data_IF_909814136147
#
_entry.id   IF_909814136147
#
_cell.length_a   1.000
_cell.length_b   1.000
_cell.length_c   1.000
_cell.angle_alpha   90.00
_cell.angle_beta   90.00
_cell.angle_gamma   90.00
#
_symmetry.space_group_name_H-M   'P 1'
#
loop_
_entity.id
_entity.type
_entity.pdbx_description
1 polymer ?
#
# COMPACT_ATOMS: atom_id res chain seq x y z
N UNK A 1 -14.07 14.31 2.15
CA UNK A 1 -13.76 12.46 1.54
C UNK A 1 -14.68 11.91 2.70
N UNK A 2 -15.72 11.17 2.81
CA UNK A 2 -15.94 10.33 3.39
C UNK A 2 -15.60 9.10 4.68
N UNK A 3 -15.98 8.84 5.70
CA UNK A 3 -15.01 8.11 6.50
C UNK A 3 -14.89 6.42 6.41
N UNK A 4 -13.99 5.62 6.64
CA UNK A 4 -13.97 4.38 6.62
C UNK A 4 -15.49 3.45 6.57
N UNK A 5 -16.18 2.52 5.47
CA UNK A 5 -16.81 2.26 6.12
C UNK A 5 -16.78 0.47 7.08
N UNK A 6 -16.85 0.95 8.16
CA UNK A 6 -16.78 -0.63 9.47
C UNK A 6 -17.34 -1.58 9.17
N UNK A 7 -18.33 -1.79 7.88
CA UNK A 7 -18.92 -2.96 7.82
C UNK A 7 -18.03 -3.89 6.51
N UNK A 8 -16.93 -2.95 5.93
CA UNK A 8 -16.17 -3.73 5.06
C UNK A 8 -14.81 -4.66 5.33
N UNK A 9 -14.61 -3.93 6.78
CA UNK A 9 -13.51 -3.77 7.80
C UNK A 9 -13.80 -5.01 8.20
N UNK A 10 -15.12 -5.33 9.21
CA UNK A 10 -16.04 -6.13 9.68
C UNK A 10 -15.89 -7.64 8.90
N UNK A 11 -16.64 -7.25 7.41
CA UNK A 11 -16.27 -8.86 6.27
C UNK A 11 -14.90 -9.47 6.36
N UNK A 12 -13.97 -8.54 6.87
CA UNK A 12 -12.42 -9.31 6.54
C UNK A 12 -12.33 -9.51 7.52
N UNK A 13 -12.44 -8.82 9.09
CA UNK A 13 -12.04 -9.19 10.40
C UNK A 13 -13.18 -9.18 11.08
N UNK A 14 -13.49 -10.61 10.93
CA UNK A 14 -14.81 -10.98 12.57
C UNK A 14 -14.77 -10.16 13.31
N UNK A 15 -13.38 -10.40 14.03
CA UNK A 15 -12.69 -10.48 15.29
C UNK A 15 -12.72 -8.83 15.54
N UNK A 16 -13.06 -7.81 14.95
CA UNK A 16 -12.74 -6.80 15.03
C UNK A 16 -14.41 -5.68 15.07
N UNK A 17 -15.11 -6.76 15.46
CA UNK A 17 -16.71 -6.34 14.82
C UNK A 17 -16.91 -5.33 16.82
N UNK A 18 -17.68 -3.89 16.46
CA UNK A 18 -17.91 -3.31 17.09
C UNK A 18 -16.62 -2.50 17.23
N UNK A 19 -15.31 -2.46 17.00
CA UNK A 19 -14.38 -1.74 16.56
C UNK A 19 -14.64 -0.53 15.59
N UNK A 20 -13.94 0.96 16.11
CA UNK A 20 -14.14 1.64 14.93
C UNK A 20 -12.71 2.23 14.02
N UNK A 21 -13.06 2.41 12.88
CA UNK A 21 -11.86 2.46 11.94
C UNK A 21 -11.10 3.69 12.86
N UNK A 22 -11.35 4.49 13.30
CA UNK A 22 -10.17 5.70 13.96
C UNK A 22 -9.44 4.51 14.63
N UNK A 23 -9.96 3.63 16.12
CA UNK A 23 -9.29 3.06 17.40
C UNK A 23 -8.36 2.16 15.88
N UNK A 24 -8.68 1.88 14.99
CA UNK A 24 -7.67 0.60 14.35
C UNK A 24 -6.27 1.75 13.72
N UNK A 25 -6.90 2.78 13.58
CA UNK A 25 -5.79 4.06 12.73
C UNK A 25 -4.79 4.32 14.12
N UNK A 26 -5.31 4.76 15.02
CA UNK A 26 -4.61 4.92 16.30
C UNK A 26 -3.40 4.05 16.43
N UNK A 27 -3.80 2.87 16.76
CA UNK A 27 -3.11 1.48 16.82
C UNK A 27 -2.66 0.62 15.94
N UNK A 28 -2.68 0.80 14.96
CA UNK A 28 -2.10 -0.03 13.59
C UNK A 28 -0.62 0.79 13.72
N UNK A 29 -0.03 2.04 14.17
CA UNK A 29 1.54 2.66 14.16
C UNK A 29 2.25 1.60 15.30
N UNK A 30 1.56 1.25 16.21
CA UNK A 30 2.45 0.55 16.94
C UNK A 30 2.77 -0.79 16.54
N UNK A 31 2.63 -1.47 15.89
CA UNK A 31 2.62 -2.50 14.89
C UNK A 31 3.31 -2.23 13.80
N UNK A 32 3.54 -0.58 13.66
CA UNK A 32 4.21 -0.47 11.94
C UNK A 32 5.95 -0.97 12.15
N UNK A 33 6.52 -0.78 13.10
CA UNK A 33 7.69 -1.75 13.19
C UNK A 33 8.45 -2.59 12.36
N UNK A 34 7.33 -3.93 12.87
CA UNK A 34 7.16 -5.39 12.83
C UNK A 34 6.91 -5.38 11.57
N UNK A 35 5.77 -4.65 10.81
CA UNK A 35 4.87 -5.13 9.60
C UNK A 35 6.32 -4.42 8.55
N UNK A 36 6.34 -3.29 8.45
CA UNK A 36 7.46 -2.69 8.04
C UNK A 36 8.63 -3.13 7.87
N UNK A 37 9.31 -3.95 8.95
CA UNK A 37 10.21 -4.75 8.78
C UNK A 37 9.85 -6.62 7.70
N UNK A 38 9.04 -6.84 8.12
CA UNK A 38 8.53 -7.71 7.26
C UNK A 38 8.36 -7.56 5.45
N UNK A 39 7.90 -6.37 5.34
CA UNK A 39 7.61 -5.99 4.28
C UNK A 39 8.82 -6.01 3.04
N UNK A 40 9.46 -5.59 3.62
CA UNK A 40 11.41 -5.16 3.40
C UNK A 40 11.93 -6.50 2.82
N UNK A 41 11.56 -7.97 3.91
CA UNK A 41 12.04 -8.89 3.94
C UNK A 41 11.85 -9.88 3.02
N UNK A 42 10.55 -9.41 2.43
CA UNK A 42 9.53 -10.44 1.33
C UNK A 42 10.37 -10.33 0.25
N UNK A 43 10.76 -11.72 -0.06
CA UNK A 43 11.83 -12.17 -0.64
C UNK A 43 10.40 -13.06 -1.83
N UNK A 44 10.43 -12.76 -3.03
CA UNK A 44 9.54 -13.68 -4.39
C UNK A 44 10.24 -14.16 -5.13
N UNK A 45 9.77 -15.43 -5.01
CA UNK A 45 10.40 -16.41 -6.19
C UNK A 45 10.09 -16.13 -7.77
N UNK A 46 9.00 -15.62 -8.36
CA UNK A 46 8.10 -15.49 -9.19
C UNK A 46 8.61 -14.83 -9.83
N UNK A 47 9.64 -14.75 -11.29
CA UNK A 47 10.32 -14.09 -12.79
C UNK A 47 9.15 -14.47 -13.65
N UNK A 48 7.88 -14.24 -14.14
CA UNK A 48 6.44 -14.38 -15.06
C UNK A 48 6.15 -13.37 -16.02
N UNK A 49 6.32 -13.91 -17.32
CA UNK A 49 5.92 -12.78 -17.73
C UNK A 49 4.69 -12.12 -18.17
N UNK A 50 4.04 -13.00 -17.35
CA UNK A 50 1.91 -12.49 -17.10
C UNK A 50 2.01 -12.29 -15.59
N UNK A 51 1.28 -11.60 -15.44
CA UNK A 51 0.90 -11.83 -13.61
C UNK A 51 0.33 -12.30 -12.90
N UNK A 52 0.70 -13.35 -11.85
CA UNK A 52 0.33 -14.52 -11.57
C UNK A 52 -0.27 -13.88 -10.60
N UNK A 53 -1.44 -14.98 -10.14
CA UNK A 53 -3.02 -14.92 -9.49
C UNK A 53 -2.50 -15.54 -7.92
N UNK A 54 -0.96 -15.58 -7.86
CA UNK A 54 -0.89 -15.91 -6.39
C UNK A 54 1.01 -15.57 -6.71
N UNK A 55 1.52 -15.54 -5.19
CA UNK A 55 3.49 -15.63 -5.34
C UNK A 55 3.83 -15.96 -4.03
N UNK A 56 4.49 -16.68 -4.39
CA UNK A 56 5.17 -17.41 -2.99
C UNK A 56 6.12 -16.46 -2.81
N UNK A 57 5.96 -16.23 -1.30
CA UNK A 57 7.06 -15.54 -0.16
C UNK A 57 7.71 -16.87 0.20
N UNK A 58 9.46 -16.46 0.53
CA UNK A 58 9.77 -16.91 1.47
C UNK A 58 10.41 -16.28 2.68
N UNK A 59 9.66 -17.84 3.37
CA UNK A 59 9.27 -17.06 5.27
C UNK A 59 10.61 -17.55 5.79
N UNK A 60 11.22 -16.47 6.40
CA UNK A 60 12.17 -16.47 7.24
C UNK A 60 11.14 -15.76 8.78
N UNK A 61 12.37 -15.39 9.98
CA UNK A 61 11.43 -15.10 10.95
C UNK A 61 10.85 -13.36 11.24
N UNK A 62 11.56 -12.81 10.54
CA UNK A 62 10.89 -11.19 10.21
C UNK A 62 9.42 -11.40 9.41
N UNK A 63 9.75 -12.04 7.77
CA UNK A 63 8.09 -12.03 7.47
C UNK A 63 7.77 -13.09 8.28
N UNK A 64 7.87 -14.22 9.56
CA UNK A 64 6.69 -15.18 9.69
C UNK A 64 6.19 -14.19 10.84
N UNK A 65 7.04 -13.12 11.07
CA UNK A 65 6.69 -12.21 13.10
C UNK A 65 5.15 -11.20 12.05
N UNK A 66 5.07 -11.05 11.18
CA UNK A 66 4.21 -9.99 10.52
C UNK A 66 3.78 -10.19 8.73
N UNK A 67 3.41 -11.32 8.65
CA UNK A 67 3.37 -11.70 6.97
C UNK A 67 2.59 -11.14 6.38
N UNK A 68 2.75 -10.60 5.38
CA UNK A 68 1.70 -9.70 4.48
C UNK A 68 0.79 -10.74 4.25
N UNK A 69 -0.38 -9.69 3.62
CA UNK A 69 -1.64 -11.04 3.80
C UNK A 69 -2.10 -10.97 2.17
N UNK A 70 -1.53 -9.52 1.45
CA UNK A 70 -1.78 -10.01 -0.02
C UNK A 70 -0.27 -9.61 -0.74
N UNK A 71 -0.64 -9.42 -2.06
CA UNK A 71 0.56 -8.63 -2.96
C UNK A 71 0.11 -7.32 -3.80
N UNK A 72 -0.02 -6.15 -4.03
CA UNK A 72 -0.56 -5.74 -4.42
C UNK A 72 0.35 -5.47 -6.12
N UNK A 73 -0.52 -5.77 -7.35
CA UNK A 73 -0.63 -5.44 -8.47
C UNK A 73 -0.72 -3.47 -9.06
N UNK A 74 0.10 -2.91 -8.41
CA UNK A 74 -0.01 -1.83 -9.04
C UNK A 74 0.51 -1.67 -10.45
N UNK A 75 -0.78 -0.35 -10.95
CA UNK A 75 -0.78 0.18 -12.40
C UNK A 75 -1.51 1.48 -12.53
N UNK A 76 -1.19 2.08 -13.40
CA UNK A 76 -2.01 2.98 -13.93
C UNK A 76 -3.48 2.44 -15.25
N UNK A 77 -3.96 3.66 -15.38
CA UNK A 77 -4.93 3.25 -16.37
C UNK A 77 -4.82 3.74 -17.43
N UNK A 78 -3.03 4.52 -18.22
CA UNK A 78 -3.12 5.05 -19.14
C UNK A 78 -2.89 3.79 -20.45
N UNK A 79 -2.92 4.40 -21.54
CA UNK A 79 -3.18 3.59 -22.80
C UNK A 79 -1.84 2.73 -22.92
N UNK A 80 -1.91 1.39 -23.11
CA UNK A 80 -0.62 0.73 -23.41
C UNK A 80 -0.22 1.12 -25.63
N UNK A 81 0.48 1.13 -25.85
CA UNK A 81 0.55 1.54 -27.06
C UNK A 81 0.58 -0.49 -27.56
N UNK A 82 -0.15 -0.55 -28.88
CA UNK A 82 0.06 -1.70 -29.72
C UNK A 82 1.46 -2.71 -29.32
N UNK A 83 0.94 -3.77 -29.19
CA UNK A 83 2.22 -5.05 -28.54
C UNK A 83 3.18 -4.40 -27.64
N UNK A 84 3.33 -3.25 -26.83
CA UNK A 84 3.31 -3.51 -25.46
C UNK A 84 3.05 -3.82 -24.22
N UNK A 85 3.84 -3.76 -23.29
CA UNK A 85 2.71 -4.50 -21.80
C UNK A 85 2.83 -3.65 -20.82
N UNK A 86 1.90 -3.32 -19.77
CA UNK A 86 1.41 -2.18 -19.26
C UNK A 86 2.95 -2.85 -17.67
N UNK A 87 3.29 -2.02 -17.45
CA UNK A 87 4.21 -1.66 -16.50
C UNK A 87 3.46 -2.10 -15.10
N UNK A 88 4.03 -2.78 -14.05
CA UNK A 88 3.44 -2.79 -12.82
C UNK A 88 3.82 -3.19 -11.81
N UNK A 89 4.04 -2.55 -10.83
CA UNK A 89 4.86 -2.54 -9.28
C UNK A 89 4.44 -3.22 -8.52
N UNK A 90 4.99 -3.96 -7.73
CA UNK A 90 4.32 -4.96 -7.00
C UNK A 90 5.00 -4.82 -5.44
N UNK A 91 3.77 -5.01 -4.66
CA UNK A 91 4.03 -4.04 -3.08
C UNK A 91 3.32 -5.28 -2.44
N UNK A 92 3.95 -5.81 -1.50
CA UNK A 92 3.33 -6.59 -0.31
C UNK A 92 2.38 -5.95 0.36
N UNK A 93 1.49 -6.68 1.26
CA UNK A 93 0.45 -5.51 2.22
C UNK A 93 0.00 -6.50 3.53
N UNK A 94 -0.61 -5.71 4.25
CA UNK A 94 -1.37 -6.20 5.05
C UNK A 94 -2.67 -5.12 4.66
N UNK A 95 -3.30 -6.17 4.78
CA UNK A 95 -5.13 -5.28 4.09
C UNK A 95 -5.51 -5.05 5.18
N UNK A 96 -5.74 -5.10 6.58
CA UNK A 96 -6.00 -4.56 7.37
C UNK A 96 -5.33 -2.63 7.16
N UNK A 97 -4.21 -2.85 7.08
CA UNK A 97 -3.28 -1.44 7.03
C UNK A 97 -4.53 -0.53 5.94
N UNK A 98 -4.57 -0.81 4.71
CA UNK A 98 -5.16 -0.43 3.41
C UNK A 98 -6.78 0.05 4.04
N UNK A 99 -7.37 -0.78 4.71
CA UNK A 99 -8.52 -0.94 4.91
C UNK A 99 -9.02 0.00 6.22
N UNK A 100 -8.04 0.26 6.89
CA UNK A 100 -8.40 1.57 7.79
C UNK A 100 -8.73 2.66 7.61
N UNK A 101 -7.46 2.73 6.33
CA UNK A 101 -7.19 4.07 6.20
C UNK A 101 -7.92 4.27 4.55
N UNK A 102 -8.53 3.78 3.84
CA UNK A 102 -8.93 3.63 2.43
C UNK A 102 -10.19 3.48 2.30
N UNK A 103 -11.22 4.86 2.15
CA UNK A 103 -12.38 4.66 2.57
C UNK A 103 -13.12 4.03 0.87
N UNK A 104 -12.32 4.31 -0.34
CA UNK A 104 -12.75 3.50 -1.79
C UNK A 104 -11.68 2.19 -2.23
N UNK A 105 -11.12 1.93 -0.79
CA UNK A 105 -10.56 0.57 -1.32
C UNK A 105 -11.06 -0.43 -2.17
N UNK A 106 -10.74 -1.19 -3.30
CA UNK A 106 -11.57 -2.18 -3.59
C UNK A 106 -11.76 -3.71 -2.54
N UNK A 107 -12.81 -4.02 -2.67
CA UNK A 107 -13.26 -5.53 -1.78
C UNK A 107 -11.77 -6.73 -2.14
N UNK A 108 -11.11 -6.62 -1.22
CA UNK A 108 -9.83 -8.15 -1.74
C UNK A 108 -10.63 -9.19 -0.80
N UNK A 109 -10.52 -10.52 -1.68
CA UNK A 109 -11.10 -11.66 -1.02
C UNK A 109 -10.14 -11.92 0.44
N UNK A 110 -10.73 -12.77 1.19
CA UNK A 110 -10.32 -12.56 2.19
C UNK A 110 -8.56 -13.80 2.50
N UNK A 111 -7.31 -13.47 2.92
CA UNK A 111 -6.08 -14.25 2.55
C UNK A 111 -5.54 -14.60 3.82
N UNK A 112 -5.79 -16.00 4.20
CA UNK A 112 -4.34 -16.49 5.43
C UNK A 112 -3.71 -16.85 4.58
N UNK A 113 -2.40 -16.44 4.59
CA UNK A 113 -1.43 -17.34 3.68
C UNK A 113 -0.95 -18.39 4.55
N UNK A 114 -1.37 -19.61 3.58
CA UNK A 114 -1.09 -20.60 4.21
C UNK A 114 0.36 -20.99 4.04
N UNK A 115 0.70 -21.16 5.87
CA UNK A 115 2.28 -21.29 5.65
C UNK A 115 2.87 -23.21 5.69
N UNK A 116 3.62 -22.95 4.71
CA UNK A 116 4.34 -24.14 4.42
C UNK A 116 5.65 -23.66 5.19
N UNK A 117 6.50 -24.68 5.73
CA UNK A 117 7.45 -24.39 7.01
C UNK A 117 8.54 -23.64 6.40
N UNK A 118 8.54 -23.20 4.93
CA UNK A 118 9.48 -22.43 4.36
C UNK A 118 8.94 -21.34 3.28
N UNK A 119 7.45 -21.05 2.76
CA UNK A 119 7.08 -20.64 2.26
C UNK A 119 5.26 -20.20 2.13
N UNK A 120 5.01 -18.83 2.11
CA UNK A 120 3.54 -18.43 1.95
C UNK A 120 3.11 -17.82 1.18
N UNK A 121 2.08 -18.68 0.54
CA UNK A 121 1.26 -17.98 -0.99
C UNK A 121 0.45 -16.76 -0.47
N UNK A 122 0.50 -15.90 -0.57
CA UNK A 122 -0.37 -14.66 -1.05
C UNK A 122 -0.61 -14.17 -2.17
N UNK A 123 -2.11 -14.09 -2.66
CA UNK A 123 -2.61 -13.50 -3.51
C UNK A 123 -2.09 -12.14 -4.22
N UNK A 124 -2.05 -12.43 -5.51
CA UNK A 124 -1.60 -11.00 -5.85
C UNK A 124 -3.12 -10.17 -6.33
N UNK A 125 -3.21 -9.30 -5.95
CA UNK A 125 -4.24 -8.29 -6.15
C UNK A 125 -4.25 -6.83 -7.13
N UNK A 126 -4.42 -6.94 -8.33
CA UNK A 126 -4.81 -5.53 -9.04
C UNK A 126 -5.13 -4.45 -8.43
N UNK A 127 -4.33 -3.17 -8.20
CA UNK A 127 -4.75 -2.38 -7.60
C UNK A 127 -4.29 -1.00 -9.23
N UNK A 128 -5.35 -0.09 -9.83
CA UNK A 128 -5.46 0.46 -10.28
C UNK A 128 -5.46 1.99 -9.72
N UNK A 129 -4.29 2.95 -9.80
CA UNK A 129 -4.47 4.27 -9.58
C UNK A 129 -3.81 4.89 -10.24
N UNK A 130 -4.16 6.55 -9.98
CA UNK A 130 -3.52 7.85 -11.10
C UNK A 130 -2.00 7.93 -11.63
N UNK A 131 -1.22 7.52 -10.09
CA UNK A 131 0.25 7.76 -10.06
C UNK A 131 0.74 6.39 -9.18
N UNK A 132 1.68 5.10 -10.26
CA UNK A 132 1.72 4.01 -9.45
C UNK A 132 3.30 4.74 -8.92
N UNK A 133 4.12 5.51 -9.40
CA UNK A 133 5.24 6.02 -9.21
C UNK A 133 5.33 6.07 -7.81
N UNK A 134 4.37 7.35 -7.38
CA UNK A 134 3.97 7.90 -6.09
C UNK A 134 3.81 6.38 -4.97
N UNK A 135 3.35 5.68 -5.04
CA UNK A 135 2.47 4.73 -4.21
C UNK A 135 3.53 4.13 -2.97
N UNK A 136 4.54 4.28 -3.62
CA UNK A 136 5.63 3.59 -2.51
C UNK A 136 5.65 4.33 -0.99
N UNK A 137 5.57 5.58 -1.48
CA UNK A 137 5.84 7.03 -0.36
C UNK A 137 4.15 6.79 0.35
N UNK A 138 3.46 6.78 -0.17
CA UNK A 138 1.55 6.83 -0.05
C UNK A 138 1.83 5.54 1.16
N UNK A 139 1.80 4.28 0.53
CA UNK A 139 1.86 3.18 0.97
C UNK A 139 2.39 3.17 2.60
N UNK A 140 4.15 3.69 2.36
CA UNK A 140 4.89 3.57 3.77
C UNK A 140 4.65 4.54 5.22
N UNK A 141 4.07 5.76 4.17
CA UNK A 141 3.06 6.87 5.45
C UNK A 141 1.67 5.72 6.01
N UNK A 142 0.77 5.08 5.06
CA UNK A 142 0.04 4.22 5.60
C UNK A 142 0.16 3.21 6.92
N UNK A 143 1.06 2.88 6.81
CA UNK A 143 1.85 1.99 8.28
C UNK A 143 2.48 2.83 9.12
N UNK A 144 3.33 4.18 9.05
CA UNK A 144 3.52 4.62 9.92
C UNK A 144 3.11 5.85 10.26
N UNK A 145 2.18 6.75 9.77
CA UNK A 145 1.58 8.01 10.06
C UNK A 145 2.63 8.81 10.64
N UNK A 146 3.74 8.80 10.04
CA UNK A 146 4.74 9.32 10.56
C UNK A 146 4.72 10.76 9.91
N UNK A 147 4.62 12.11 9.86
CA UNK A 147 4.32 13.03 9.39
C UNK A 147 6.16 13.84 9.29
N UNK A 148 6.78 13.69 10.02
CA UNK A 148 8.21 14.22 10.21
C UNK A 148 8.75 13.45 8.90
N UNK A 149 8.69 12.41 9.06
CA UNK A 149 9.33 11.21 7.87
C UNK A 149 8.77 11.42 6.28
N UNK A 150 7.65 11.51 6.46
CA UNK A 150 7.03 11.08 5.22
C UNK A 150 7.05 12.93 4.83
N UNK A 151 7.43 14.28 5.65
CA UNK A 151 7.76 15.11 4.64
C UNK A 151 9.18 15.51 4.56
N UNK A 152 9.75 14.75 5.18
CA UNK A 152 11.19 14.58 4.69
C UNK A 152 11.45 13.81 3.38
N UNK A 153 10.28 12.78 3.16
CA UNK A 153 10.66 12.17 1.93
C UNK A 153 9.84 13.17 0.68
N UNK A 154 9.26 14.02 0.91
CA UNK A 154 8.70 14.84 0.08
C UNK A 154 9.12 16.28 0.22
N UNK A 155 10.69 16.74 0.86
CA UNK A 155 11.55 17.55 0.38
C UNK A 155 11.90 17.58 -0.60
N UNK A 156 11.99 19.12 -1.09
CA UNK A 156 12.07 19.18 -2.42
C UNK A 156 14.08 19.28 -2.63
N UNK A 157 14.23 19.22 -3.88
CA UNK A 157 15.99 19.60 -3.87
C UNK A 157 16.51 20.44 -3.01
N UNK A 158 17.89 20.44 -2.88
CA UNK A 158 18.55 21.72 -2.13
C UNK A 158 18.51 22.71 -3.19
N UNK A 159 19.09 22.34 -4.82
CA UNK A 159 19.48 23.20 -6.03
C UNK A 159 18.35 23.02 -6.80
N UNK A 160 17.54 23.60 -6.97
CA UNK A 160 16.52 23.05 -8.13
C UNK A 160 16.46 24.29 -9.23
N UNK A 161 16.65 23.82 -10.52
CA UNK A 161 16.24 24.17 -11.90
C UNK A 161 14.47 23.65 -11.92
N UNK A 162 14.32 24.96 -12.80
CA UNK A 162 12.73 24.23 -13.33
C UNK A 162 11.93 23.15 -13.22
N UNK A 163 13.32 22.26 -14.26
CA UNK A 163 12.64 20.74 -14.45
C UNK A 163 12.57 19.98 -12.86
N UNK A 164 13.16 20.63 -12.26
CA UNK A 164 13.11 19.56 -10.45
C UNK A 164 12.42 19.74 -9.86
N UNK A 165 11.48 21.21 -9.97
CA UNK A 165 10.54 21.57 -9.24
C UNK A 165 9.82 20.85 -9.97
N UNK A 166 9.23 20.80 -11.60
CA UNK A 166 8.07 20.68 -12.17
C UNK A 166 8.19 19.08 -11.67
N UNK A 167 9.31 18.42 -11.84
CA UNK A 167 9.32 16.75 -11.28
C UNK A 167 8.60 16.91 -9.92
N UNK A 168 9.32 17.70 -8.89
CA UNK A 168 8.62 17.12 -7.38
C UNK A 168 7.33 17.75 -7.60
N UNK A 169 6.87 18.93 -8.39
CA UNK A 169 5.33 19.25 -8.00
C UNK A 169 4.59 18.32 -8.47
N UNK A 170 5.07 17.26 -9.90
CA UNK A 170 4.39 16.17 -10.41
C UNK A 170 4.53 15.09 -9.19
N UNK A 171 5.32 14.87 -8.44
CA UNK A 171 5.11 13.86 -7.63
C UNK A 171 3.95 14.07 -5.89
N UNK A 172 4.38 15.50 -5.50
CA UNK A 172 2.89 15.79 -4.71
C UNK A 172 1.93 15.53 -5.25
N UNK A 173 1.86 15.84 -6.62
CA UNK A 173 0.18 16.00 -7.37
C UNK A 173 0.04 14.32 -7.48
N UNK A 174 1.22 13.54 -8.26
CA UNK A 174 0.72 12.17 -7.99
C UNK A 174 0.15 11.84 -6.75
N UNK A 175 1.01 11.93 -5.72
CA UNK A 175 0.38 11.41 -4.25
C UNK A 175 -0.69 12.08 -3.57
N UNK A 176 -0.95 13.22 -3.65
CA UNK A 176 -2.51 13.77 -3.53
C UNK A 176 -3.37 12.90 -4.79
N UNK A 177 -3.38 12.86 -5.60
CA UNK A 177 -3.98 12.28 -6.65
C UNK A 177 -4.84 10.48 -6.46
N UNK A 178 -3.35 10.13 -5.76
CA UNK A 178 -3.49 8.53 -5.34
C UNK A 178 -4.47 8.61 -3.66
N UNK A 179 -3.76 9.37 -3.37
CA UNK A 179 -4.64 9.51 -1.68
C UNK A 179 -6.19 9.86 -2.27
N UNK A 180 -6.53 10.95 -3.00
CA UNK A 180 -7.89 10.83 -3.39
C UNK A 180 -8.70 9.54 -4.08
N UNK A 181 -7.77 8.79 -4.82
CA UNK A 181 -8.64 7.91 -5.84
C UNK A 181 -8.77 6.91 -4.75
N UNK A 182 -7.50 6.70 -3.76
CA UNK A 182 -8.15 5.32 -2.16
C UNK A 182 -8.90 5.87 -1.48
N UNK A 183 -9.27 7.17 -1.53
CA UNK A 183 -10.29 7.94 -0.28
C UNK A 183 -9.84 8.14 0.91
N UNK A 184 -8.50 8.28 1.33
CA UNK A 184 -7.54 8.09 2.38
C UNK A 184 -8.27 9.27 3.56
N UNK A 185 -8.54 8.52 4.68
CA UNK A 185 -9.02 9.12 5.97
C UNK A 185 -8.16 9.98 6.81
N UNK A 186 -7.42 10.76 6.73
CA UNK A 186 -6.16 11.07 6.98
C UNK A 186 -6.16 12.90 6.93
N UNK A 187 -6.66 14.00 8.25
CA UNK A 187 -6.53 15.54 7.65
C UNK A 187 -4.92 15.65 7.55
N UNK A 188 -4.16 14.99 8.22
CA UNK A 188 -2.37 15.36 8.44
C UNK A 188 -1.81 15.03 7.15
N UNK A 189 -2.28 14.01 6.69
CA UNK A 189 -1.82 13.84 5.32
C UNK A 189 -2.04 14.89 4.52
N UNK A 190 -3.03 15.19 4.22
CA UNK A 190 -3.55 16.58 3.49
C UNK A 190 -3.10 18.16 3.62
N UNK A 191 -2.46 18.01 4.80
CA UNK A 191 -2.05 19.21 5.31
C UNK A 191 -0.76 19.52 4.77
N UNK A 192 0.16 18.12 4.16
CA UNK A 192 1.28 17.79 4.05
C UNK A 192 1.21 17.89 2.43
N UNK A 193 0.21 17.76 1.53
CA UNK A 193 0.12 17.28 0.16
C UNK A 193 -0.73 18.40 -0.73
#
# INVERSE_FOLDING_TARGET
MGEVDASLLVEAYPDLAGIPAEYLRDHLPLSAPCMCAALKAVQTTASTSVLPKELQTLMNDTVAAACPTHMLAVYNDAPVAFGMKRHVSLFPIHDIVLRAHCANLPAFAPSHPSTSSSHAAVPVVPLRIPSPETFSLLHGYLYTQHSPSFLAALAPPCASDLLQLATHASKIHGLWRNACALGVVDAQLYEII
#
